data_IF_273961582011
#
_entry.id   IF_273961582011
#
_cell.length_a   1.000
_cell.length_b   1.000
_cell.length_c   1.000
_cell.angle_alpha   90.00
_cell.angle_beta   90.00
_cell.angle_gamma   90.00
#
_symmetry.space_group_name_H-M   'P 1'
#
loop_
_entity.id
_entity.type
_entity.pdbx_description
1 polymer ?
#
# COMPACT_ATOMS: atom_id res chain seq x y z
N UNK A 1 6.95 40.06 5.38
CA UNK A 1 5.93 39.42 4.84
C UNK A 1 4.52 39.45 5.90
N UNK A 2 3.32 40.27 5.84
CA UNK A 2 2.69 40.82 7.45
C UNK A 2 2.17 39.44 7.80
N UNK A 3 1.76 39.18 8.97
CA UNK A 3 1.94 38.02 10.22
C UNK A 3 0.59 37.78 9.85
N UNK A 4 -0.42 38.78 9.80
CA UNK A 4 -1.88 38.15 9.40
C UNK A 4 -2.02 37.85 8.15
N UNK A 5 -1.02 38.02 7.03
CA UNK A 5 -1.52 37.56 5.40
C UNK A 5 -0.65 36.42 5.85
N UNK A 6 -0.02 35.99 6.35
CA UNK A 6 1.12 34.57 6.48
C UNK A 6 0.06 33.50 6.36
N UNK A 7 -0.57 33.66 7.94
CA UNK A 7 -2.04 33.01 8.64
C UNK A 7 -2.58 32.67 7.99
N UNK A 8 -3.30 33.47 7.47
CA UNK A 8 -4.23 33.54 6.45
C UNK A 8 -4.20 32.94 5.10
N UNK A 9 -2.89 33.27 4.50
CA UNK A 9 -2.32 32.20 2.99
C UNK A 9 -2.39 30.59 3.86
N UNK A 10 -2.32 30.30 5.02
CA UNK A 10 -1.89 28.99 5.28
C UNK A 10 -3.05 28.60 6.03
N UNK A 11 -4.23 29.17 6.35
CA UNK A 11 -5.29 28.75 7.17
C UNK A 11 -5.82 28.61 5.37
N UNK A 12 -5.72 29.03 4.18
CA UNK A 12 -6.18 28.88 2.89
C UNK A 12 -5.26 27.29 2.97
N UNK A 13 -4.37 27.30 2.84
CA UNK A 13 -3.92 25.57 2.61
C UNK A 13 -4.16 24.54 3.60
N UNK A 14 -4.44 24.65 4.53
CA UNK A 14 -5.00 24.15 5.34
C UNK A 14 -6.66 23.39 5.01
N UNK A 15 -7.22 24.67 5.04
CA UNK A 15 -8.34 24.69 3.81
C UNK A 15 -8.38 24.11 2.39
N UNK A 16 -7.35 24.07 1.80
CA UNK A 16 -6.88 23.09 0.32
C UNK A 16 -7.01 21.62 0.38
N UNK A 17 -6.24 21.23 1.95
CA UNK A 17 -6.11 20.03 2.03
C UNK A 17 -7.69 19.45 2.01
N UNK A 18 -8.68 19.71 3.18
CA UNK A 18 -10.16 19.59 3.06
C UNK A 18 -11.08 19.75 1.55
N UNK A 19 -10.38 19.31 0.65
CA UNK A 19 -10.90 20.08 -0.98
C UNK A 19 -10.54 18.76 -1.16
N UNK A 20 -10.27 17.70 -0.67
CA UNK A 20 -9.97 16.27 -1.44
C UNK A 20 -10.29 15.00 -0.71
N UNK A 21 -12.29 15.63 -1.15
CA UNK A 21 -12.69 14.10 -0.83
C UNK A 21 -13.03 13.56 -1.94
N UNK A 22 -12.47 12.23 -2.18
CA UNK A 22 -12.83 10.73 -2.96
C UNK A 22 -12.63 10.03 -2.27
N UNK A 23 -13.36 9.03 -1.54
CA UNK A 23 -13.32 7.89 -0.94
C UNK A 23 -13.60 7.08 -1.89
N UNK A 24 -12.39 5.97 -2.43
CA UNK A 24 -12.54 5.12 -2.52
C UNK A 24 -11.23 4.63 -1.88
N UNK A 25 -11.35 3.14 -1.59
CA UNK A 25 -10.19 2.48 -1.55
C UNK A 25 -9.01 2.53 -2.05
N UNK A 26 -7.77 3.17 -1.71
CA UNK A 26 -7.13 3.43 -2.32
C UNK A 26 -5.68 2.58 -1.99
N UNK A 27 -6.11 1.74 -3.07
CA UNK A 27 -5.55 0.49 -3.57
C UNK A 27 -4.24 1.34 -4.48
N UNK A 28 -2.94 1.43 -4.36
CA UNK A 28 -1.97 2.16 -5.13
C UNK A 28 -2.57 1.71 -6.49
N UNK A 29 -3.05 2.73 -7.27
CA UNK A 29 -3.58 2.99 -8.58
C UNK A 29 -2.57 2.23 -9.46
N UNK A 30 -2.79 1.44 -10.51
CA UNK A 30 -1.85 0.45 -11.25
C UNK A 30 -2.25 0.00 -12.53
N UNK A 31 -1.66 0.23 -13.32
CA UNK A 31 -2.01 -0.16 -15.01
C UNK A 31 -0.92 -1.71 -15.04
N UNK A 32 -1.60 -2.72 -15.23
CA UNK A 32 -1.57 -3.98 -15.30
C UNK A 32 -1.45 -4.13 -16.91
N UNK A 33 -0.11 -4.87 -17.32
CA UNK A 33 0.04 -5.42 -18.70
C UNK A 33 0.15 -6.68 -18.79
N UNK A 34 -0.32 -7.67 -19.01
CA UNK A 34 -0.02 -9.27 -19.71
C UNK A 34 -0.01 -9.49 -21.13
N UNK A 35 0.99 -9.96 -21.50
CA UNK A 35 1.35 -10.46 -22.53
C UNK A 35 1.49 -12.29 -22.68
N UNK A 36 -0.47 -12.21 -23.41
CA UNK A 36 -0.53 -13.21 -23.22
C UNK A 36 -0.31 -14.51 -24.32
N UNK A 37 0.63 -13.73 -25.60
CA UNK A 37 1.89 -14.87 -26.08
C UNK A 37 1.17 -16.19 -26.81
N UNK A 38 2.22 -17.19 -27.04
CA UNK A 38 1.47 -18.37 -28.05
C UNK A 38 2.00 -18.45 -29.57
N UNK A 39 1.92 -19.36 -29.99
CA UNK A 39 3.48 -20.63 -30.10
C UNK A 39 4.07 -20.56 -31.15
N UNK A 40 5.35 -21.21 -30.95
CA UNK A 40 5.92 -22.01 -32.01
C UNK A 40 6.09 -23.53 -31.67
N UNK A 41 5.70 -24.48 -32.30
CA UNK A 41 6.26 -25.72 -32.02
C UNK A 41 5.04 -26.83 -32.09
N UNK A 42 4.19 -27.06 -32.84
CA UNK A 42 3.22 -28.05 -33.18
C UNK A 42 1.74 -27.93 -34.01
N UNK A 43 1.84 -27.65 -35.14
CA UNK A 43 0.24 -27.14 -35.89
C UNK A 43 -1.05 -26.40 -35.30
N UNK A 44 -1.89 -26.91 -36.06
CA UNK A 44 -3.11 -26.20 -35.78
C UNK A 44 -3.56 -27.28 -34.21
N UNK A 45 -3.01 -27.22 -33.39
CA UNK A 45 -3.07 -27.82 -31.78
C UNK A 45 -2.37 -26.66 -31.06
N UNK A 46 -1.77 -25.75 -31.24
CA UNK A 46 -1.38 -24.72 -30.30
C UNK A 46 -2.14 -23.73 -29.89
N UNK A 47 -2.10 -23.37 -28.57
CA UNK A 47 -2.86 -22.26 -27.88
C UNK A 47 -2.48 -21.27 -27.76
N UNK A 48 -2.96 -20.09 -27.08
CA UNK A 48 -2.61 -19.26 -26.58
C UNK A 48 -1.97 -19.18 -25.31
N UNK A 49 -1.22 -18.38 -24.87
CA UNK A 49 -0.87 -18.05 -22.79
C UNK A 49 -2.14 -17.57 -21.92
N UNK A 50 -1.93 -17.82 -21.26
CA UNK A 50 -2.90 -17.32 -20.26
C UNK A 50 -3.49 -16.33 -20.52
N UNK A 51 -5.02 -15.53 -20.21
CA UNK A 51 -5.70 -14.47 -19.64
C UNK A 51 -5.60 -14.39 -18.30
N UNK A 52 -4.88 -13.38 -17.73
CA UNK A 52 -5.02 -12.97 -16.26
C UNK A 52 -6.23 -11.77 -16.09
N UNK A 53 -7.47 -12.77 -15.19
CA UNK A 53 -9.09 -12.47 -14.85
C UNK A 53 -9.11 -11.78 -13.41
N UNK A 54 -8.35 -12.42 -12.96
CA UNK A 54 -8.14 -11.73 -11.41
C UNK A 54 -6.82 -10.99 -11.12
N UNK A 55 -6.62 -11.46 -9.70
CA UNK A 55 -5.67 -10.65 -8.72
C UNK A 55 -4.21 -11.34 -8.62
N UNK A 56 -3.18 -10.58 -9.70
CA UNK A 56 -1.89 -10.98 -9.87
C UNK A 56 -0.69 -9.91 -9.56
N UNK A 57 0.52 -10.59 -9.41
CA UNK A 57 1.44 -9.90 -9.64
C UNK A 57 2.34 -9.59 -8.13
N UNK A 58 3.82 -8.78 -8.47
CA UNK A 58 4.56 -8.93 -6.89
C UNK A 58 4.13 -7.84 -6.08
N UNK A 59 3.24 -6.61 -7.16
CA UNK A 59 2.07 -5.98 -6.27
C UNK A 59 0.65 -6.48 -6.87
N UNK A 60 0.15 -7.19 -5.90
CA UNK A 60 -0.95 -8.06 -6.39
C UNK A 60 -2.07 -6.69 -6.69
N UNK A 61 -2.66 -6.56 -7.89
CA UNK A 61 -3.83 -6.07 -8.58
C UNK A 61 -4.61 -6.75 -9.66
N UNK A 62 -6.27 -6.40 -9.65
CA UNK A 62 -6.91 -6.83 -10.62
C UNK A 62 -6.65 -5.97 -11.75
N UNK A 63 -7.37 -5.93 -12.86
CA UNK A 63 -8.02 -5.33 -14.11
C UNK A 63 -6.63 -5.52 -15.19
N UNK A 64 -5.66 -6.53 -15.14
CA UNK A 64 -4.74 -6.88 -16.22
C UNK A 64 -5.47 -6.52 -17.71
N UNK A 65 -4.34 -5.25 -18.37
CA UNK A 65 -4.53 -5.14 -20.06
C UNK A 65 -4.13 -6.46 -20.84
N UNK A 66 -4.59 -7.50 -21.16
CA UNK A 66 -4.50 -8.56 -21.78
C UNK A 66 -3.98 -8.23 -23.48
N UNK A 67 -2.83 -8.14 -23.49
CA UNK A 67 -2.50 -8.04 -24.95
C UNK A 67 -1.40 -8.94 -25.81
N UNK A 68 -0.93 -8.87 -26.82
CA UNK A 68 -0.41 -9.81 -27.71
C UNK A 68 -0.69 -11.06 -27.69
N UNK A 69 -1.78 -11.49 -27.98
CA UNK A 69 -2.64 -12.96 -27.91
C UNK A 69 -1.98 -13.08 -29.55
N UNK A 70 -1.73 -14.13 -29.75
CA UNK A 70 -1.32 -15.14 -30.51
C UNK A 70 -2.04 -14.90 -31.57
N UNK A 71 -1.98 -14.38 -33.24
CA UNK A 71 -2.57 -14.79 -34.68
C UNK A 71 -1.60 -15.28 -35.57
N UNK A 72 -2.29 -15.75 -36.37
CA UNK A 72 -1.87 -16.41 -37.94
C UNK A 72 -1.63 -15.14 -39.01
N UNK A 73 -2.33 -13.75 -38.87
CA UNK A 73 -2.14 -12.75 -39.83
C UNK A 73 -0.28 -12.55 -39.82
N UNK A 74 0.14 -12.28 -41.28
CA UNK A 74 1.66 -12.53 -41.09
C UNK A 74 1.87 -10.62 -42.36
N UNK A 75 0.50 -9.62 -42.10
CA UNK A 75 0.41 -8.48 -43.00
C UNK A 75 1.93 -7.79 -43.18
N UNK A 76 2.95 -7.61 -42.62
CA UNK A 76 3.85 -6.85 -42.70
C UNK A 76 4.76 -6.83 -44.20
N UNK A 77 4.74 -6.23 -45.19
CA UNK A 77 5.56 -6.34 -45.95
C UNK A 77 7.03 -6.12 -45.94
N UNK A 78 8.03 -7.02 -46.26
CA UNK A 78 9.41 -6.72 -46.51
C UNK A 78 10.57 -7.44 -45.76
N UNK A 79 9.74 -8.48 -45.12
CA UNK A 79 10.32 -9.50 -43.99
C UNK A 79 10.27 -11.03 -44.64
N UNK A 80 11.79 -11.54 -43.99
CA UNK A 80 12.19 -13.23 -44.52
C UNK A 80 10.78 -13.97 -44.09
N UNK A 81 10.07 -14.68 -45.20
CA UNK A 81 8.50 -15.51 -45.22
C UNK A 81 8.82 -16.66 -43.80
N UNK A 82 9.96 -16.41 -43.08
CA UNK A 82 10.07 -17.35 -41.93
C UNK A 82 10.20 -16.63 -40.85
N UNK A 83 10.03 -15.71 -40.54
CA UNK A 83 9.54 -14.99 -39.56
C UNK A 83 8.76 -13.76 -38.89
N UNK A 84 7.62 -14.74 -37.99
CA UNK A 84 6.31 -13.65 -37.87
C UNK A 84 7.10 -12.27 -36.55
N UNK A 85 7.20 -11.45 -37.24
CA UNK A 85 7.51 -10.27 -36.41
C UNK A 85 5.48 -10.33 -35.90
N UNK A 86 5.61 -10.08 -34.05
CA UNK A 86 4.60 -10.19 -33.33
C UNK A 86 4.37 -8.77 -32.95
N UNK A 87 4.91 -7.87 -33.76
CA UNK A 87 5.15 -6.71 -33.10
C UNK A 87 3.13 -6.33 -32.73
N UNK A 88 3.18 -4.89 -32.22
CA UNK A 88 1.69 -4.81 -31.61
C UNK A 88 1.58 -3.62 -30.92
N UNK A 89 0.12 -3.06 -30.67
CA UNK A 89 0.75 -2.03 -29.60
C UNK A 89 -0.63 -1.92 -28.60
N UNK A 90 -1.13 -1.96 -27.57
CA UNK A 90 -2.37 -0.97 -27.04
C UNK A 90 -2.64 0.53 -26.72
N UNK A 91 -3.35 1.39 -27.01
CA UNK A 91 -3.87 2.46 -26.48
C UNK A 91 -5.05 2.76 -25.34
N UNK A 92 -4.87 3.81 -24.55
CA UNK A 92 -5.51 4.05 -23.51
C UNK A 92 -6.46 2.92 -22.26
N UNK A 93 -5.15 2.06 -22.10
CA UNK A 93 -4.64 1.31 -20.88
C UNK A 93 -5.57 1.52 -19.98
N UNK A 94 -6.15 0.26 -19.27
CA UNK A 94 -7.11 0.12 -18.31
C UNK A 94 -5.91 0.23 -16.95
N UNK A 95 -6.86 1.18 -15.92
CA UNK A 95 -6.62 1.18 -14.20
C UNK A 95 -6.73 -0.33 -13.70
N UNK A 96 -6.37 -0.87 -12.64
CA UNK A 96 -6.44 -1.88 -11.98
C UNK A 96 -8.04 -2.14 -11.13
N UNK A 97 -8.62 -0.88 -11.35
CA UNK A 97 -10.15 -0.63 -11.32
C UNK A 97 -11.02 -0.61 -12.42
N UNK A 98 -10.17 -1.11 -13.71
CA UNK A 98 -10.96 -0.88 -15.11
C UNK A 98 -10.85 0.72 -15.20
N UNK A 99 -10.65 1.94 -15.06
CA UNK A 99 -10.88 3.03 -15.92
C UNK A 99 -9.83 3.74 -16.69
N UNK A 100 -10.12 4.14 -17.91
CA UNK A 100 -9.62 4.64 -18.46
C UNK A 100 -8.34 5.26 -18.30
N UNK A 101 -7.03 5.29 -18.77
CA UNK A 101 -5.61 6.20 -18.55
C UNK A 101 -5.42 6.57 -19.38
N UNK A 102 -4.39 7.64 -19.74
CA UNK A 102 -3.50 7.94 -21.22
C UNK A 102 -2.75 6.97 -21.35
N UNK A 103 -2.22 6.00 -20.71
CA UNK A 103 -1.35 5.24 -20.98
C UNK A 103 -1.20 4.24 -22.40
N UNK A 104 -0.24 4.38 -22.84
CA UNK A 104 -0.12 3.85 -24.06
C UNK A 104 1.22 2.69 -24.42
N UNK A 105 0.96 1.20 -25.02
CA UNK A 105 1.79 0.42 -25.17
C UNK A 105 2.23 0.11 -26.78
N UNK A 106 3.85 -0.27 -27.03
CA UNK A 106 4.43 -0.74 -28.05
C UNK A 106 5.14 -1.69 -27.84
N UNK A 107 4.83 -2.10 -28.32
CA UNK A 107 6.40 -3.74 -28.32
C UNK A 107 6.94 -4.21 -29.94
N UNK A 108 8.13 -4.74 -30.11
CA UNK A 108 9.02 -5.10 -30.85
C UNK A 108 9.03 -6.92 -30.29
N UNK A 109 9.35 -7.76 -30.87
CA UNK A 109 9.73 -9.10 -30.60
C UNK A 109 9.89 -9.90 -31.66
N UNK A 110 10.34 -10.63 -31.67
CA UNK A 110 10.88 -11.99 -32.65
C UNK A 110 9.56 -12.94 -32.46
N UNK A 111 8.67 -13.25 -31.47
CA UNK A 111 8.36 -14.18 -31.30
C UNK A 111 7.21 -14.26 -30.33
N UNK A 112 6.04 -15.20 -29.73
CA UNK A 112 5.54 -14.85 -28.83
C UNK A 112 5.31 -16.30 -28.49
N UNK A 113 5.13 -16.44 -27.42
CA UNK A 113 5.62 -18.02 -26.87
C UNK A 113 5.05 -18.63 -25.00
N UNK A 114 4.73 -19.35 -24.50
CA UNK A 114 4.28 -19.53 -23.23
C UNK A 114 5.17 -20.55 -22.80
N UNK A 115 5.18 -20.48 -21.17
CA UNK A 115 6.54 -21.16 -20.43
C UNK A 115 5.41 -22.45 -20.08
N UNK A 116 4.64 -23.09 -20.41
CA UNK A 116 3.86 -24.22 -20.31
C UNK A 116 3.50 -24.52 -18.85
N UNK A 117 3.32 -23.52 -17.90
CA UNK A 117 2.41 -23.20 -16.93
C UNK A 117 0.74 -23.97 -16.72
N UNK A 118 0.25 -24.89 -17.94
CA UNK A 118 -1.01 -25.22 -18.23
C UNK A 118 -0.97 -26.22 -16.85
N UNK A 119 -0.15 -26.91 -16.41
CA UNK A 119 -0.22 -28.24 -15.30
C UNK A 119 -0.98 -26.95 -13.88
N UNK A 120 -0.05 -26.60 -14.11
CA UNK A 120 -0.38 -25.46 -12.50
C UNK A 120 -1.40 -24.08 -12.63
N UNK A 121 -1.97 -24.04 -13.68
CA UNK A 121 -3.01 -23.01 -13.56
C UNK A 121 -4.33 -22.67 -12.43
N UNK A 122 -3.48 -22.76 -11.49
CA UNK A 122 -4.42 -23.12 -9.71
C UNK A 122 -4.68 -21.47 -9.46
N UNK A 123 -3.82 -20.74 -9.66
CA UNK A 123 -3.68 -19.10 -9.65
C UNK A 123 -3.90 -17.82 -10.87
N UNK A 124 -3.63 -16.84 -10.20
CA UNK A 124 -3.68 -15.64 -11.63
C UNK A 124 -2.45 -15.00 -11.80
N UNK A 125 -1.23 -15.72 -10.60
CA UNK A 125 -0.02 -15.71 -10.97
C UNK A 125 0.96 -16.39 -11.51
N UNK A 126 0.14 -17.65 -11.68
CA UNK A 126 0.81 -18.62 -12.56
C UNK A 126 0.33 -18.38 -14.41
N UNK A 127 -1.06 -17.48 -14.13
CA UNK A 127 -1.68 -17.40 -15.72
C UNK A 127 -0.57 -15.97 -16.24
N UNK A 128 -0.48 -14.95 -15.21
CA UNK A 128 0.59 -14.18 -15.96
C UNK A 128 1.80 -14.44 -15.80
N UNK A 129 2.78 -15.19 -15.08
CA UNK A 129 4.15 -16.02 -16.03
C UNK A 129 3.95 -17.16 -16.77
N UNK A 130 2.59 -17.23 -17.60
CA UNK A 130 2.33 -18.11 -18.67
C UNK A 130 2.73 -17.86 -20.00
N UNK A 131 2.07 -17.25 -20.85
CA UNK A 131 2.36 -15.90 -21.96
C UNK A 131 3.35 -15.23 -21.81
N UNK A 132 4.30 -14.96 -22.94
CA UNK A 132 5.12 -13.80 -22.84
C UNK A 132 5.74 -13.75 -24.38
N UNK A 133 5.73 -12.20 -24.60
CA UNK A 133 6.27 -11.98 -26.08
C UNK A 133 8.45 -12.44 -25.56
N UNK A 134 8.71 -13.24 -27.04
CA UNK A 134 9.77 -13.91 -26.70
C UNK A 134 11.18 -13.04 -27.66
N UNK A 135 12.18 -13.58 -27.16
CA UNK A 135 13.62 -13.29 -27.81
C UNK A 135 14.09 -14.67 -28.07
N UNK A 136 14.66 -14.48 -29.15
CA UNK A 136 15.32 -16.05 -29.70
C UNK A 136 17.34 -16.00 -29.17
N UNK A 137 17.56 -16.68 -28.74
CA UNK A 137 18.82 -16.89 -28.22
C UNK A 137 20.31 -16.66 -28.90
N UNK A 138 19.75 -16.19 -30.07
CA UNK A 138 21.02 -15.55 -31.05
C UNK A 138 21.53 -14.34 -31.37
N UNK A 139 22.43 -13.97 -31.18
CA UNK A 139 22.88 -12.72 -31.20
C UNK A 139 23.00 -11.77 -32.53
N UNK A 140 22.60 -12.32 -33.53
CA UNK A 140 22.35 -11.93 -35.10
C UNK A 140 20.42 -11.13 -34.75
N UNK A 141 19.81 -11.29 -34.23
CA UNK A 141 18.49 -11.08 -34.16
C UNK A 141 18.20 -9.69 -33.37
N UNK A 142 16.78 -9.40 -33.74
CA UNK A 142 16.56 -7.59 -32.91
C UNK A 142 16.71 -7.54 -31.28
N UNK A 143 16.39 -6.85 -30.59
CA UNK A 143 16.42 -6.82 -29.07
C UNK A 143 14.70 -6.57 -29.21
N UNK A 144 14.28 -7.57 -28.25
CA UNK A 144 12.92 -7.42 -27.46
C UNK A 144 12.94 -5.91 -26.94
N UNK A 145 11.59 -4.68 -27.67
CA UNK A 145 11.66 -3.53 -27.02
C UNK A 145 9.96 -3.22 -26.63
N UNK A 146 9.97 -2.82 -25.06
CA UNK A 146 8.71 -2.49 -24.92
C UNK A 146 8.40 -1.04 -24.60
N UNK A 147 7.64 -0.04 -25.44
CA UNK A 147 7.89 1.64 -25.10
C UNK A 147 6.70 1.53 -24.07
N UNK A 148 6.32 1.82 -23.53
CA UNK A 148 5.08 2.56 -22.41
C UNK A 148 5.44 4.12 -23.04
N UNK A 149 4.58 4.89 -23.33
CA UNK A 149 4.07 6.29 -23.66
C UNK A 149 3.16 6.98 -22.81
N UNK A 150 2.54 8.38 -22.32
CA UNK A 150 1.81 8.64 -22.02
C UNK A 150 1.38 8.22 -20.32
N UNK A 151 2.45 7.51 -19.49
CA UNK A 151 2.32 7.23 -18.29
C UNK A 151 1.57 8.25 -17.32
N UNK A 152 0.42 8.33 -17.26
CA UNK A 152 -0.32 9.22 -16.40
C UNK A 152 -0.12 9.30 -14.93
N UNK A 153 1.25 8.73 -14.39
CA UNK A 153 1.64 9.26 -13.00
C UNK A 153 3.17 9.91 -12.88
N UNK A 154 2.57 11.10 -12.17
CA UNK A 154 4.00 11.90 -11.98
C UNK A 154 5.39 11.50 -11.31
N UNK A 155 5.48 10.35 -10.70
CA UNK A 155 6.17 8.57 -10.11
C UNK A 155 5.70 7.97 -9.63
N UNK A 156 6.29 6.46 -10.49
CA UNK A 156 5.67 5.15 -10.41
C UNK A 156 6.94 4.42 -9.95
N UNK A 157 6.62 3.28 -9.41
CA UNK A 157 7.54 2.48 -9.56
C UNK A 157 6.91 1.16 -10.83
N UNK A 158 7.90 0.47 -11.39
CA UNK A 158 8.17 -0.37 -12.76
C UNK A 158 9.01 -1.86 -12.04
N UNK A 159 7.55 -2.69 -12.50
CA UNK A 159 7.57 -4.26 -12.59
C UNK A 159 8.07 -4.67 -14.01
N UNK A 160 9.23 -5.59 -14.04
CA UNK A 160 9.01 -6.13 -15.49
C UNK A 160 9.24 -7.74 -15.00
N UNK A 161 8.30 -7.92 -15.76
CA UNK A 161 8.15 -9.54 -15.41
C UNK A 161 8.93 -10.70 -16.24
N UNK A 162 9.75 -11.12 -16.08
CA UNK A 162 10.99 -11.97 -17.01
C UNK A 162 10.99 -13.11 -17.29
N UNK A 163 11.14 -13.90 -17.81
CA UNK A 163 10.80 -15.43 -18.13
C UNK A 163 10.97 -16.23 -19.42
N UNK A 164 10.70 -17.72 -19.53
CA UNK A 164 11.12 -18.35 -20.84
C UNK A 164 10.43 -19.68 -20.40
N UNK A 165 10.24 -20.37 -21.66
CA UNK A 165 9.54 -22.02 -21.51
C UNK A 165 10.85 -22.43 -21.18
N UNK A 166 11.77 -22.42 -20.54
CA UNK A 166 12.87 -23.21 -19.44
C UNK A 166 13.71 -22.81 -18.86
N UNK A 167 14.63 -23.17 -17.78
CA UNK A 167 15.12 -22.39 -16.50
C UNK A 167 16.30 -21.98 -16.67
N UNK A 168 16.92 -21.23 -15.98
CA UNK A 168 18.60 -21.03 -16.17
C UNK A 168 19.28 -20.67 -17.82
N UNK A 169 17.69 -19.82 -18.52
CA UNK A 169 18.44 -19.35 -19.60
C UNK A 169 19.01 -18.10 -19.29
N UNK A 170 19.89 -17.34 -19.92
CA UNK A 170 20.49 -15.84 -19.55
C UNK A 170 20.00 -15.02 -20.63
N UNK A 171 19.61 -13.64 -19.70
CA UNK A 171 19.41 -12.59 -20.42
C UNK A 171 19.34 -11.53 -19.80
N UNK A 172 19.43 -10.26 -20.47
CA UNK A 172 19.57 -8.93 -19.67
C UNK A 172 18.44 -7.79 -20.53
N UNK A 173 18.64 -6.78 -18.95
CA UNK A 173 17.41 -5.72 -19.65
C UNK A 173 17.98 -4.91 -19.11
N UNK A 174 17.60 -3.52 -19.77
CA UNK A 174 17.69 -2.23 -19.49
C UNK A 174 16.55 -1.54 -19.53
N UNK A 175 16.76 -0.14 -18.90
CA UNK A 175 15.29 0.65 -18.89
C UNK A 175 16.15 1.90 -19.02
N UNK A 176 15.42 2.64 -20.75
CA UNK A 176 15.98 3.98 -21.27
C UNK A 176 17.36 3.67 -21.45
N UNK A 177 17.83 2.92 -22.12
CA UNK A 177 19.30 2.46 -22.30
C UNK A 177 20.22 2.77 -21.17
N UNK A 178 19.88 2.70 -20.38
CA UNK A 178 20.37 2.41 -19.05
C UNK A 178 21.19 1.26 -18.94
N UNK A 179 22.05 1.00 -17.55
CA UNK A 179 22.71 -0.32 -17.64
C UNK A 179 21.54 -1.04 -17.47
N UNK A 180 22.33 -3.24 -17.99
CA UNK A 180 21.60 -3.78 -17.55
C UNK A 180 21.97 -4.27 -16.47
N UNK A 181 20.37 -5.65 -16.02
CA UNK A 181 20.26 -5.87 -14.86
C UNK A 181 19.85 -7.35 -15.54
N UNK A 182 21.25 -8.21 -15.43
CA UNK A 182 20.99 -9.73 -16.18
C UNK A 182 20.16 -10.56 -15.12
N UNK A 183 19.35 -11.63 -15.22
CA UNK A 183 19.08 -12.56 -14.64
C UNK A 183 19.44 -14.36 -15.36
N UNK A 184 18.38 -15.01 -14.65
CA UNK A 184 18.61 -16.65 -15.43
C UNK A 184 17.41 -16.60 -15.27
N UNK A 185 16.04 -17.38 -16.37
CA UNK A 185 14.80 -17.67 -16.08
C UNK A 185 14.92 -18.47 -15.19
N UNK A 186 13.60 -18.35 -14.59
CA UNK A 186 12.74 -19.33 -13.65
C UNK A 186 11.38 -19.53 -13.41
N UNK A 187 10.99 -19.80 -14.66
CA UNK A 187 9.32 -19.62 -15.09
C UNK A 187 8.58 -20.55 -16.06
N UNK A 188 9.63 -21.69 -16.35
CA UNK A 188 9.39 -22.27 -17.45
C UNK A 188 8.78 -23.61 -16.61
N UNK A 189 8.38 -24.56 -17.85
CA UNK A 189 7.25 -25.95 -17.21
C UNK A 189 6.68 -26.28 -16.33
N UNK A 190 6.21 -25.50 -15.97
CA UNK A 190 5.22 -25.32 -14.19
C UNK A 190 6.29 -25.11 -12.93
N UNK A 191 7.39 -24.48 -13.05
CA UNK A 191 8.58 -24.00 -12.06
C UNK A 191 7.79 -22.86 -11.24
N UNK A 192 6.66 -22.43 -11.79
CA UNK A 192 6.05 -21.41 -11.22
C UNK A 192 4.63 -21.50 -10.48
N UNK A 193 4.65 -21.26 -9.57
CA UNK A 193 3.51 -22.07 -8.51
C UNK A 193 2.16 -20.91 -7.93
N UNK A 194 2.95 -19.66 -8.23
CA UNK A 194 2.31 -18.62 -7.32
C UNK A 194 3.03 -17.19 -6.87
N UNK A 195 2.68 -16.82 -5.77
CA UNK A 195 2.95 -15.61 -5.30
C UNK A 195 4.23 -15.69 -4.46
N UNK A 196 4.81 -17.03 -3.67
CA UNK A 196 6.05 -17.28 -3.03
C UNK A 196 7.37 -17.02 -4.15
N UNK A 197 6.53 -17.76 -5.32
CA UNK A 197 8.20 -17.71 -6.16
C UNK A 197 8.31 -16.85 -7.06
N UNK A 198 7.64 -15.20 -7.17
CA UNK A 198 8.27 -14.24 -7.29
C UNK A 198 9.99 -14.29 -6.53
N UNK A 199 10.68 -13.77 -7.59
CA UNK A 199 12.14 -13.80 -7.28
C UNK A 199 12.75 -12.65 -8.21
N UNK A 200 12.89 -11.12 -7.48
CA UNK A 200 14.09 -9.64 -7.91
C UNK A 200 14.89 -10.39 -8.28
N UNK A 201 15.32 -9.92 -9.75
CA UNK A 201 16.48 -9.82 -10.56
C UNK A 201 17.48 -8.66 -10.34
N UNK A 202 18.58 -8.93 -9.66
CA UNK A 202 19.69 -7.35 -8.81
C UNK A 202 21.10 -7.56 -9.57
N UNK A 203 21.29 -8.43 -10.39
CA UNK A 203 22.27 -8.80 -10.88
C UNK A 203 23.26 -7.66 -11.55
N UNK A 204 24.13 -6.69 -12.30
CA UNK A 204 24.67 -5.88 -12.75
C UNK A 204 25.69 -5.85 -13.35
N UNK A 205 26.29 -7.76 -13.63
CA UNK A 205 26.82 -8.70 -14.43
C UNK A 205 26.37 -10.19 -14.99
N UNK A 206 27.26 -10.49 -16.33
CA UNK A 206 26.12 -11.66 -16.14
C UNK A 206 26.72 -12.92 -15.76
N UNK A 207 27.70 -12.82 -14.99
CA UNK A 207 28.24 -14.09 -14.16
C UNK A 207 27.62 -14.18 -12.46
N UNK A 208 27.27 -12.39 -12.26
CA UNK A 208 26.20 -12.63 -10.76
C UNK A 208 24.60 -13.35 -11.23
N UNK A 209 24.23 -12.83 -12.38
CA UNK A 209 22.82 -13.25 -12.70
C UNK A 209 22.76 -14.55 -11.98
N UNK A 210 21.49 -14.82 -10.57
CA UNK A 210 20.53 -15.80 -10.55
C UNK A 210 19.36 -15.97 -10.97
N UNK A 211 18.45 -16.90 -11.15
CA UNK A 211 17.52 -17.43 -11.24
C UNK A 211 16.85 -16.64 -10.57
N UNK A 212 15.95 -15.79 -11.49
CA UNK A 212 14.80 -14.21 -10.82
C UNK A 212 13.58 -14.39 -12.21
N UNK A 213 12.94 -13.75 -11.88
CA UNK A 213 11.40 -13.87 -13.02
C UNK A 213 10.65 -12.20 -12.47
N UNK A 214 11.23 -11.19 -12.10
CA UNK A 214 11.19 -10.14 -12.66
C UNK A 214 12.14 -9.10 -11.97
N UNK A 215 12.08 -7.50 -12.79
CA UNK A 215 13.12 -6.36 -12.22
C UNK A 215 12.03 -5.37 -11.82
N UNK A 216 12.69 -4.51 -10.85
CA UNK A 216 12.09 -3.33 -10.18
C UNK A 216 13.20 -2.11 -10.39
N UNK A 217 12.04 -1.53 -10.79
CA UNK A 217 12.55 0.37 -11.21
C UNK A 217 12.02 0.66 -10.45
N UNK A 218 12.63 1.63 -9.54
CA UNK A 218 11.95 2.63 -8.35
C UNK A 218 12.10 3.95 -9.02
N UNK A 219 10.88 5.03 -8.25
CA UNK A 219 10.92 6.16 -8.13
C UNK A 219 10.54 6.88 -10.18
N UNK A 220 10.63 6.21 -11.33
CA UNK A 220 10.57 6.38 -12.37
C UNK A 220 9.40 7.99 -12.61
N UNK A 221 10.14 9.03 -13.00
CA UNK A 221 9.49 10.37 -12.96
C UNK A 221 9.55 10.77 -14.60
N UNK A 222 9.05 9.94 -15.25
CA UNK A 222 9.26 9.98 -16.78
C UNK A 222 7.76 9.07 -17.61
N UNK A 223 7.18 10.19 -18.21
CA UNK A 223 5.82 9.79 -18.88
C UNK A 223 6.51 8.82 -20.09
N UNK A 224 7.34 8.61 -20.26
CA UNK A 224 8.45 7.40 -21.94
C UNK A 224 9.41 6.32 -21.29
N UNK A 225 8.64 4.92 -20.94
CA UNK A 225 9.70 4.09 -20.35
C UNK A 225 9.97 3.08 -21.47
N UNK A 226 11.00 2.89 -21.80
CA UNK A 226 11.59 1.90 -23.00
C UNK A 226 12.50 1.17 -22.45
N UNK A 227 12.02 -0.30 -22.41
CA UNK A 227 12.41 -1.06 -21.96
C UNK A 227 13.22 -2.20 -23.15
N UNK A 228 14.48 -2.82 -22.75
CA UNK A 228 15.09 -3.67 -24.18
C UNK A 228 15.52 -5.11 -23.37
N UNK A 229 15.54 -5.91 -23.90
CA UNK A 229 15.51 -7.61 -23.54
C UNK A 229 16.82 -7.77 -24.60
N UNK A 230 17.40 -8.57 -24.01
CA UNK A 230 18.76 -9.20 -24.79
C UNK A 230 18.81 -10.33 -24.37
N UNK A 231 18.31 -11.46 -25.01
CA UNK A 231 18.77 -12.83 -25.22
C UNK A 231 20.53 -13.10 -25.08
N UNK A 232 20.99 -13.91 -24.19
CA UNK A 232 22.49 -13.79 -24.38
C UNK A 232 23.13 -15.19 -24.39
N UNK A 233 21.76 -16.34 -23.60
CA UNK A 233 21.99 -17.91 -23.40
C UNK A 233 20.82 -18.81 -23.58
N UNK A 234 20.28 -19.08 -24.47
CA UNK A 234 18.59 -19.50 -25.12
C UNK A 234 18.13 -18.18 -24.86
N UNK A 235 16.77 -18.80 -24.93
CA UNK A 235 15.40 -17.91 -25.49
C UNK A 235 15.00 -16.75 -23.57
N UNK A 236 14.89 -15.87 -23.99
CA UNK A 236 13.95 -15.25 -23.29
C UNK A 236 13.59 -14.05 -23.46
N UNK A 237 11.77 -13.82 -22.22
CA UNK A 237 10.93 -12.75 -22.91
C UNK A 237 10.89 -11.94 -21.43
N UNK A 238 9.63 -11.43 -22.19
CA UNK A 238 8.93 -10.43 -21.26
C UNK A 238 7.46 -10.93 -20.52
N UNK A 239 6.92 -11.62 -19.55
CA UNK A 239 5.55 -12.39 -19.80
C UNK A 239 4.65 -10.84 -19.37
N UNK A 240 5.18 -10.14 -18.67
CA UNK A 240 3.89 -8.84 -17.83
C UNK A 240 4.43 -7.72 -17.90
N UNK A 241 4.17 -6.17 -17.51
CA UNK A 241 4.51 -5.19 -16.97
C UNK A 241 3.49 -4.79 -16.46
N UNK A 242 4.12 -4.00 -15.00
CA UNK A 242 3.11 -3.30 -13.83
C UNK A 242 3.61 -2.12 -13.66
N UNK A 243 2.74 -0.86 -14.07
CA UNK A 243 3.28 0.17 -13.48
C UNK A 243 2.42 0.82 -12.25
N UNK A 244 2.98 1.24 -10.95
CA UNK A 244 2.59 1.14 -9.52
C UNK A 244 2.60 3.03 -9.32
N UNK A 245 1.73 3.75 -9.21
CA UNK A 245 1.43 4.67 -9.19
C UNK A 245 2.39 4.84 -7.67
N UNK A 246 3.40 5.93 -7.55
CA UNK A 246 4.08 6.02 -6.38
C UNK A 246 4.13 8.08 -5.91
N UNK A 247 2.76 8.41 -6.38
CA UNK A 247 2.88 10.26 -6.30
C UNK A 247 2.84 9.82 -5.14
N UNK A 248 2.41 9.41 -3.94
CA UNK A 248 2.37 9.14 -2.63
C UNK A 248 3.45 9.12 -1.64
N UNK A 249 4.13 10.03 -1.32
CA UNK A 249 5.62 10.06 -0.60
C UNK A 249 5.01 9.23 1.19
N UNK A 250 3.82 9.74 1.71
CA UNK A 250 3.88 9.47 2.94
C UNK A 250 2.50 8.20 2.90
N UNK A 251 2.29 7.89 3.49
CA UNK A 251 0.68 7.34 4.01
C UNK A 251 0.91 7.24 5.77
N UNK A 252 -0.90 7.30 6.13
CA UNK A 252 -1.00 6.70 7.56
C UNK A 252 -1.21 5.06 7.50
N UNK A 253 -0.83 4.76 8.60
CA UNK A 253 -1.01 3.24 9.14
C UNK A 253 -1.88 3.73 9.98
N UNK A 254 -2.78 2.73 10.57
CA UNK A 254 -3.96 2.76 11.63
C UNK A 254 -3.80 0.70 11.61
N UNK A 255 -3.71 0.81 13.27
CA UNK A 255 -3.62 -0.67 13.80
C UNK A 255 -5.42 -0.91 14.20
N UNK A 256 -6.23 -1.23 13.46
CA UNK A 256 -7.31 -1.57 13.07
C UNK A 256 -7.76 -2.21 14.70
N UNK A 257 -7.38 -2.67 15.50
CA UNK A 257 -7.47 -3.29 16.72
C UNK A 257 -7.21 -2.60 17.72
N UNK A 258 -5.92 -1.49 17.89
CA UNK A 258 -5.28 -0.96 18.90
C UNK A 258 -5.93 0.90 18.74
N UNK A 259 -6.32 1.07 17.43
CA UNK A 259 -5.92 2.26 17.34
C UNK A 259 -5.28 3.27 17.21
N UNK A 260 -3.67 2.85 17.17
CA UNK A 260 -2.60 3.14 16.80
C UNK A 260 -2.46 3.52 16.06
N UNK A 261 -2.08 4.80 15.09
CA UNK A 261 -1.87 5.66 13.70
C UNK A 261 -0.68 5.94 13.47
N UNK A 262 0.16 5.83 12.34
CA UNK A 262 1.25 6.39 12.06
C UNK A 262 1.70 6.74 10.97
N UNK A 263 2.59 7.91 10.99
CA UNK A 263 2.95 8.85 9.38
C UNK A 263 3.93 7.67 9.19
N UNK A 264 4.07 7.15 7.97
CA UNK A 264 5.59 6.44 7.60
C UNK A 264 6.33 6.63 6.29
N UNK A 265 7.15 7.34 5.77
CA UNK A 265 7.34 7.89 5.12
C UNK A 265 8.18 6.87 3.74
N UNK A 266 8.05 6.77 2.76
CA UNK A 266 8.37 5.90 1.43
C UNK A 266 9.90 6.26 0.86
N UNK A 267 10.81 6.60 1.92
CA UNK A 267 12.24 6.48 2.17
C UNK A 267 12.83 7.57 0.51
N UNK A 268 12.17 8.36 -0.38
CA UNK A 268 12.88 9.33 -1.49
C UNK A 268 13.55 10.20 -0.26
N UNK A 269 14.57 10.42 -0.53
CA UNK A 269 15.94 11.50 -0.28
C UNK A 269 15.50 12.62 -0.21
N UNK A 270 14.28 13.34 -0.88
CA UNK A 270 13.78 14.48 -0.69
C UNK A 270 12.89 14.94 -0.54
N UNK A 271 11.75 13.72 0.10
CA UNK A 271 10.54 13.67 1.00
C UNK A 271 10.40 14.85 1.80
N UNK A 272 10.59 16.08 2.12
CA UNK A 272 10.36 17.04 3.49
C UNK A 272 9.23 17.41 3.43
N UNK A 273 7.86 17.00 4.18
CA UNK A 273 6.84 17.26 4.45
C UNK A 273 6.39 18.65 5.60
N UNK A 274 5.66 19.43 4.81
CA UNK A 274 5.61 20.51 5.69
C UNK A 274 4.21 20.67 6.54
N UNK A 275 3.16 20.21 6.15
CA UNK A 275 1.82 19.67 6.49
C UNK A 275 1.00 18.43 6.35
N UNK A 276 -0.04 17.84 7.03
CA UNK A 276 -0.73 16.75 7.14
C UNK A 276 -1.82 17.20 7.34
N UNK A 277 -3.24 16.31 7.00
CA UNK A 277 -4.16 16.56 7.43
C UNK A 277 -4.72 14.91 6.89
N UNK A 278 -5.44 14.62 8.48
CA UNK A 278 -6.26 13.13 8.64
C UNK A 278 -7.50 13.74 8.67
N UNK A 279 -8.72 13.18 7.72
CA UNK A 279 -9.99 13.69 7.76
C UNK A 279 -10.63 12.59 7.58
N UNK A 280 -12.11 12.29 8.60
CA UNK A 280 -12.93 11.33 8.81
C UNK A 280 -13.87 11.97 7.83
N UNK A 281 -15.05 11.86 7.52
CA UNK A 281 -16.55 12.48 7.29
C UNK A 281 -17.81 11.71 8.59
N UNK A 282 -17.24 10.48 8.75
CA UNK A 282 -18.33 9.68 10.12
C UNK A 282 -17.38 10.16 11.34
N UNK A 283 -16.39 10.67 11.62
CA UNK A 283 -16.07 11.27 12.79
C UNK A 283 -15.22 10.32 13.50
N UNK A 284 -14.16 9.28 12.81
CA UNK A 284 -13.71 8.09 13.67
C UNK A 284 -12.62 8.24 14.33
N UNK A 285 -12.00 9.71 13.99
CA UNK A 285 -11.15 10.52 15.27
C UNK A 285 -10.83 10.56 16.40
N UNK A 286 -9.71 10.37 17.50
CA UNK A 286 -10.33 10.29 18.42
C UNK A 286 -9.15 11.71 19.17
N UNK A 287 -9.28 12.81 19.48
CA UNK A 287 -8.18 13.72 19.30
C UNK A 287 -7.50 13.83 20.80
N UNK A 288 -8.13 13.48 21.79
CA UNK A 288 -7.51 13.73 22.94
C UNK A 288 -6.15 12.90 23.16
N UNK A 289 -6.50 11.98 21.89
CA UNK A 289 -5.66 10.55 22.24
C UNK A 289 -4.36 10.81 20.95
N UNK A 290 -4.42 12.38 19.97
CA UNK A 290 -3.46 12.41 19.95
C UNK A 290 -2.04 12.75 20.13
N UNK A 291 -0.86 12.43 19.78
CA UNK A 291 0.46 12.25 19.82
C UNK A 291 0.96 13.10 18.96
N UNK A 292 0.95 14.01 19.06
CA UNK A 292 1.44 15.59 17.93
C UNK A 292 2.80 15.25 17.43
N UNK A 293 2.75 16.29 16.05
CA UNK A 293 4.57 15.95 16.27
C UNK A 293 4.98 17.22 16.53
N UNK A 294 3.97 18.25 17.14
CA UNK A 294 4.34 19.30 17.97
C UNK A 294 4.98 18.72 19.11
N UNK A 295 3.86 17.50 19.86
CA UNK A 295 4.73 16.99 21.54
C UNK A 295 5.53 16.61 21.10
N UNK A 296 5.87 15.99 20.00
CA UNK A 296 6.91 15.12 19.65
C UNK A 296 8.72 15.82 19.99
N UNK A 297 8.29 17.29 19.08
CA UNK A 297 9.35 18.46 18.89
C UNK A 297 10.14 18.04 18.06
N UNK A 298 9.73 17.13 16.69
CA UNK A 298 10.04 17.00 15.46
C UNK A 298 10.91 18.07 15.23
N UNK A 299 11.98 18.49 14.26
CA UNK A 299 12.47 19.18 14.02
C UNK A 299 12.15 20.56 14.57
N UNK A 300 12.38 20.69 15.77
CA UNK A 300 12.65 22.74 16.56
C UNK A 300 13.55 22.78 15.83
N UNK A 301 13.24 24.42 15.37
CA UNK A 301 14.30 25.31 15.04
C UNK A 301 14.60 26.68 16.18
N UNK A 302 15.38 26.42 16.31
CA UNK A 302 15.43 28.70 17.10
C UNK A 302 15.15 29.11 15.37
N UNK A 303 14.05 30.22 15.71
CA UNK A 303 13.41 30.96 14.66
C UNK A 303 14.00 32.59 14.80
N UNK A 304 15.06 33.26 13.24
CA UNK A 304 15.25 34.41 13.94
C UNK A 304 14.13 35.35 14.04
N UNK A 305 12.77 34.93 14.61
CA UNK A 305 11.88 35.89 14.89
C UNK A 305 11.27 36.55 15.89
N UNK A 306 12.20 35.66 17.35
CA UNK A 306 12.29 36.28 18.59
C UNK A 306 13.81 36.54 18.66
N UNK A 307 14.15 36.79 19.70
CA UNK A 307 15.20 37.43 20.34
C UNK A 307 16.32 36.24 21.27
N UNK A 308 15.36 34.83 21.46
CA UNK A 308 15.85 34.43 22.41
C UNK A 308 16.74 33.13 21.39
N UNK A 309 16.90 32.07 22.29
CA UNK A 309 17.51 30.66 21.90
C UNK A 309 17.00 29.56 22.22
N UNK A 310 15.71 29.59 22.57
CA UNK A 310 15.02 28.60 23.04
C UNK A 310 14.06 27.83 21.78
N UNK A 311 14.96 26.99 21.18
CA UNK A 311 13.80 26.04 20.14
C UNK A 311 12.81 26.04 20.08
N UNK A 312 11.77 26.22 19.18
CA UNK A 312 10.33 25.69 19.06
C UNK A 312 9.13 26.36 20.18
N UNK A 313 9.73 27.53 20.55
CA UNK A 313 9.23 28.29 21.63
C UNK A 313 8.09 29.29 21.31
N UNK A 314 8.52 29.50 19.42
CA UNK A 314 8.15 30.86 19.04
C UNK A 314 6.52 30.28 17.55
N UNK A 315 6.12 31.10 17.44
CA UNK A 315 5.61 30.51 16.23
C UNK A 315 6.12 30.04 15.00
N UNK A 316 5.73 28.74 14.50
CA UNK A 316 6.58 28.22 12.98
C UNK A 316 8.11 27.93 13.41
N UNK A 317 8.36 27.33 14.64
CA UNK A 317 9.77 26.97 15.36
C UNK A 317 9.39 25.43 14.71
N UNK A 318 8.64 25.20 15.04
CA UNK A 318 7.82 23.80 15.56
C UNK A 318 6.59 23.44 14.77
N UNK A 319 6.15 22.22 15.08
CA UNK A 319 4.47 21.56 14.23
C UNK A 319 3.79 22.28 15.46
N UNK A 320 2.59 22.46 14.19
CA UNK A 320 1.30 23.62 15.21
C UNK A 320 0.27 22.62 14.70
N UNK A 321 -0.69 22.39 16.08
CA UNK A 321 -2.06 21.71 15.59
C UNK A 321 -2.87 22.72 15.27
N UNK A 322 -3.42 22.45 14.34
CA UNK A 322 -4.44 23.36 13.50
C UNK A 322 -5.89 23.37 13.65
N UNK A 323 -5.95 21.53 13.38
CA UNK A 323 -7.44 21.36 14.08
C UNK A 323 -6.76 19.72 14.67
N UNK A 324 -7.91 19.48 15.71
CA UNK A 324 -7.81 18.05 16.37
C UNK A 324 -9.35 17.76 16.98
N UNK A 325 -10.13 17.12 16.15
CA UNK A 325 -11.72 16.97 16.40
C UNK A 325 -12.16 15.89 16.02
N UNK A 326 -12.83 14.99 16.08
CA UNK A 326 -13.25 13.45 15.63
C UNK A 326 -13.66 13.77 14.24
N UNK A 327 -13.26 14.80 13.47
CA UNK A 327 -13.44 14.66 12.07
C UNK A 327 -12.34 14.95 11.51
N UNK A 328 -11.49 15.69 11.76
CA UNK A 328 -10.05 15.89 11.12
C UNK A 328 -9.00 16.01 12.14
N UNK A 329 -7.69 15.55 11.87
CA UNK A 329 -6.46 16.19 13.09
C UNK A 329 -5.83 17.30 11.37
N UNK A 330 -4.85 17.92 11.88
CA UNK A 330 -4.43 18.93 10.81
C UNK A 330 -3.43 19.55 11.76
N UNK A 331 -1.69 19.35 11.05
CA UNK A 331 -0.66 19.85 11.85
C UNK A 331 0.28 20.78 10.54
N UNK A 332 0.52 22.07 10.93
CA UNK A 332 1.61 22.03 10.18
C UNK A 332 3.13 22.66 10.59
N UNK A 333 4.46 22.65 9.97
CA UNK A 333 5.34 23.40 10.17
C UNK A 333 5.39 24.63 9.79
N UNK A 334 5.05 25.62 9.76
CA UNK A 334 5.26 27.40 9.17
C UNK A 334 6.27 27.49 8.26
N UNK A 335 7.34 27.64 9.51
CA UNK A 335 8.42 27.86 8.66
C UNK A 335 9.75 27.02 8.36
N UNK A 336 9.34 25.71 8.00
CA UNK A 336 10.22 24.62 7.66
C UNK A 336 9.46 23.16 7.10
N UNK A 337 10.09 22.42 7.12
CA UNK A 337 9.61 21.01 6.85
C UNK A 337 10.38 20.18 7.30
N UNK A 338 9.72 18.69 7.64
CA UNK A 338 10.55 17.71 8.50
C UNK A 338 10.67 16.72 6.94
N UNK A 339 12.00 16.08 7.22
CA UNK A 339 12.40 14.34 6.31
C UNK A 339 11.53 13.67 7.30
N UNK A 340 10.93 12.66 6.21
CA UNK A 340 10.25 11.72 6.86
C UNK A 340 10.26 10.52 6.09
N UNK A 341 11.05 9.80 6.41
CA UNK A 341 11.91 8.74 5.26
C UNK A 341 11.01 7.45 5.97
N UNK A 342 11.80 6.24 5.87
CA UNK A 342 11.07 4.74 6.05
C UNK A 342 11.79 4.47 7.44
N UNK A 343 12.58 5.29 7.66
CA UNK A 343 13.52 5.14 9.18
C UNK A 343 12.72 5.57 10.00
N UNK A 344 11.95 6.85 9.78
CA UNK A 344 11.62 7.61 10.79
C UNK A 344 9.76 7.41 10.80
N UNK A 345 9.22 6.30 12.16
CA UNK A 345 8.34 5.78 12.71
C UNK A 345 7.59 6.79 13.00
N UNK A 346 6.61 8.07 12.87
CA UNK A 346 6.06 8.95 13.38
C UNK A 346 4.70 8.54 13.80
N UNK A 347 4.83 7.60 14.93
CA UNK A 347 3.02 7.48 15.83
C UNK A 347 2.77 8.79 16.23
N UNK A 348 1.51 9.07 15.78
CA UNK A 348 0.52 9.80 15.80
C UNK A 348 -0.42 9.46 17.61
N UNK A 349 0.18 8.23 17.86
CA UNK A 349 -1.03 7.82 19.11
C UNK A 349 -2.14 7.01 18.78
N UNK A 350 -3.13 6.68 19.40
CA UNK A 350 -4.41 5.85 19.40
C UNK A 350 -5.54 7.02 18.88
N UNK A 351 -5.66 7.32 17.86
CA UNK A 351 -6.04 8.64 17.04
C UNK A 351 -7.26 7.79 16.64
N UNK A 352 -7.64 6.52 16.44
CA UNK A 352 -8.77 6.10 15.68
C UNK A 352 -9.56 5.29 16.44
N UNK A 353 -10.77 5.89 16.57
CA UNK A 353 -12.06 4.62 17.11
C UNK A 353 -12.37 3.69 16.72
N UNK A 354 -11.44 2.65 16.94
CA UNK A 354 -12.05 1.30 16.36
C UNK A 354 -13.05 0.36 16.96
N UNK A 355 -14.31 1.66 17.71
CA UNK A 355 -15.56 1.03 17.14
C UNK A 355 -15.96 0.90 15.94
N UNK A 356 -15.29 1.69 14.77
CA UNK A 356 -15.88 1.86 13.53
C UNK A 356 -15.77 0.87 12.87
N UNK A 357 -14.49 0.01 12.89
CA UNK A 357 -13.83 -0.94 11.93
C UNK A 357 -13.21 -0.28 11.17
N UNK A 358 -13.32 -0.28 10.14
CA UNK A 358 -12.80 0.36 8.55
C UNK A 358 -13.77 1.65 8.46
N UNK A 359 -13.18 2.63 8.68
CA UNK A 359 -13.68 3.81 8.33
C UNK A 359 -13.50 3.87 6.71
N UNK A 360 -14.52 4.12 5.81
CA UNK A 360 -14.21 4.22 4.18
C UNK A 360 -13.99 6.27 3.69
N UNK A 361 -14.34 6.59 4.62
CA UNK A 361 -14.31 7.69 4.59
C UNK A 361 -13.17 8.78 5.14
N UNK A 362 -12.02 8.05 5.47
CA UNK A 362 -10.78 8.59 6.34
C UNK A 362 -9.93 8.92 4.88
N UNK A 363 -9.64 9.91 5.27
CA UNK A 363 -8.25 10.45 3.88
C UNK A 363 -7.07 10.68 4.72
N UNK A 364 -5.90 10.74 4.22
CA UNK A 364 -4.83 11.53 4.57
C UNK A 364 -4.42 12.08 3.11
N UNK A 365 -4.14 13.13 3.63
CA UNK A 365 -3.00 14.71 2.83
C UNK A 365 -1.98 15.18 2.95
N UNK A 366 -1.03 15.36 2.51
CA UNK A 366 0.08 16.08 2.80
C UNK A 366 0.50 16.88 2.26
N UNK A 367 1.16 18.60 2.41
CA UNK A 367 1.98 19.29 1.41
C UNK A 367 3.61 19.14 2.24
N UNK A 368 4.06 18.99 1.26
CA UNK A 368 5.71 19.20 0.76
C UNK A 368 6.11 20.45 0.63
N UNK A 369 7.60 20.96 1.58
CA UNK A 369 7.76 22.31 1.20
C UNK A 369 7.93 22.72 -0.13
N UNK A 370 7.32 22.38 -1.46
CA UNK A 370 7.00 22.91 -2.33
C UNK A 370 5.94 22.27 -3.40
N UNK A 371 5.00 22.95 -3.91
CA UNK A 371 4.42 22.00 -5.00
C UNK A 371 3.17 22.54 -4.24
N UNK A 372 1.75 21.66 -4.53
CA UNK A 372 0.73 21.71 -3.99
C UNK A 372 0.23 20.46 -3.51
N UNK A 373 -0.61 20.52 -2.47
CA UNK A 373 -0.77 19.70 -1.67
C UNK A 373 -0.79 17.57 -2.38
N UNK A 374 -0.79 17.01 -2.13
CA UNK A 374 -0.80 15.67 -2.34
C UNK A 374 -1.57 14.72 -1.33
N UNK A 375 -2.53 13.88 -1.91
CA UNK A 375 -3.40 12.34 -1.19
C UNK A 375 -2.23 11.56 -0.86
N UNK A 376 -1.96 10.94 0.14
CA UNK A 376 -1.35 10.17 0.89
C UNK A 376 -2.46 8.86 1.13
N UNK A 377 -1.84 7.50 1.06
CA UNK A 377 -2.59 6.38 1.30
C UNK A 377 -3.15 6.22 2.64
N UNK A 378 -4.00 5.61 3.18
CA UNK A 378 -4.37 4.70 4.06
C UNK A 378 -4.85 3.45 4.55
N UNK A 379 -3.72 3.13 5.30
CA UNK A 379 -3.77 1.82 5.30
C UNK A 379 -3.92 1.14 6.68
N UNK A 380 -5.41 0.19 6.64
CA UNK A 380 -5.37 -0.29 7.77
C UNK A 380 -4.12 -1.90 7.93
N UNK A 381 -3.45 -2.19 9.54
CA UNK A 381 -2.75 -3.00 9.43
C UNK A 381 -3.66 -3.57 10.59
N UNK A 382 -3.10 -5.09 11.07
CA UNK A 382 -3.45 -5.69 12.34
C UNK A 382 -2.06 -6.11 12.80
N UNK A 383 -1.99 -5.59 13.45
CA UNK A 383 -0.47 -5.91 14.71
C UNK A 383 -0.96 -7.08 15.44
N UNK A 384 -0.13 -8.05 15.44
CA UNK A 384 -0.33 -8.57 17.08
C UNK A 384 -0.44 -8.24 17.77
N UNK A 385 -1.43 -8.10 18.75
CA UNK A 385 -2.02 -7.38 20.23
C UNK A 385 -0.82 -8.24 20.94
N UNK A 386 -0.25 -6.81 21.65
CA UNK A 386 0.86 -7.63 22.47
C UNK A 386 -0.03 -8.30 23.80
N UNK A 387 0.86 -9.56 23.85
CA UNK A 387 0.39 -10.25 24.40
C UNK A 387 -0.97 -11.62 23.97
N UNK A 388 -1.21 -11.41 22.97
CA UNK A 388 -2.05 -12.06 22.22
C UNK A 388 -0.78 -13.05 20.98
N UNK A 389 -0.74 -14.04 21.79
CA UNK A 389 0.47 -15.83 21.53
C UNK A 389 -0.19 -16.08 20.45
N UNK A 390 -2.22 -16.39 20.72
CA UNK A 390 -2.39 -17.16 19.98
C UNK A 390 -2.56 -16.43 18.07
N UNK A 391 -2.83 -15.39 18.37
CA UNK A 391 -3.03 -14.21 17.26
C UNK A 391 -4.49 -14.50 17.21
N UNK A 392 -5.73 -15.02 17.89
CA UNK A 392 -7.16 -14.90 17.49
C UNK A 392 -7.74 -13.78 17.62
N UNK A 393 -6.96 -12.43 17.67
CA UNK A 393 -7.04 -11.00 17.89
C UNK A 393 -7.39 -10.92 19.40
N UNK A 394 -7.44 -11.30 20.44
CA UNK A 394 -7.98 -10.86 21.56
C UNK A 394 -6.59 -11.45 22.80
N UNK A 395 -6.90 -10.62 23.75
CA UNK A 395 -5.85 -10.99 24.84
C UNK A 395 -6.63 -11.79 26.22
N UNK A 396 -6.10 -12.72 26.23
CA UNK A 396 -7.56 -13.66 27.14
C UNK A 396 -6.41 -14.96 27.42
N UNK A 397 -7.21 -16.03 28.18
CA UNK A 397 -6.59 -16.98 29.06
C UNK A 397 -6.04 -18.21 28.02
N UNK A 398 -6.54 -18.13 27.17
CA UNK A 398 -5.95 -19.02 26.08
C UNK A 398 -3.98 -18.44 25.43
N UNK A 399 -4.12 -16.74 25.70
CA UNK A 399 -2.93 -16.60 25.38
C UNK A 399 -1.45 -17.21 25.75
N UNK A 400 -2.54 -17.45 27.97
CA UNK A 400 -1.48 -17.75 28.55
C UNK A 400 -1.05 -18.88 28.68
N UNK A 401 -1.73 -20.08 27.95
CA UNK A 401 -1.52 -21.41 27.66
C UNK A 401 -0.93 -21.21 26.40
N UNK A 402 -0.32 -20.82 25.58
CA UNK A 402 0.75 -20.48 24.57
C UNK A 402 2.07 -20.00 24.97
N UNK A 403 1.63 -18.80 25.94
CA UNK A 403 2.85 -18.80 26.67
C UNK A 403 3.70 -19.57 27.31
N UNK A 404 3.03 -20.49 28.24
CA UNK A 404 2.74 -21.25 29.17
C UNK A 404 3.85 -22.69 28.46
N UNK A 405 2.91 -23.17 27.29
CA UNK A 405 3.48 -24.17 26.76
C UNK A 405 5.25 -24.19 25.87
N UNK A 406 5.01 -22.62 26.09
CA UNK A 406 6.77 -21.86 24.86
C UNK A 406 7.33 -21.63 25.85
N UNK A 407 7.53 -21.88 27.20
CA UNK A 407 8.27 -21.06 28.11
C UNK A 407 9.64 -21.79 28.44
N UNK A 408 10.63 -20.92 27.95
CA UNK A 408 12.09 -21.51 28.21
C UNK A 408 12.58 -22.06 26.15
N UNK A 409 11.23 -21.37 25.42
CA UNK A 409 11.96 -21.87 23.90
C UNK A 409 13.01 -20.75 23.94
N UNK A 410 13.74 -20.45 22.57
CA UNK A 410 14.92 -19.89 22.03
C UNK A 410 14.85 -19.59 20.51
N UNK A 411 14.69 -19.21 19.58
CA UNK A 411 14.95 -18.92 18.14
C UNK A 411 14.41 -18.12 17.35
N UNK A 412 14.13 -17.48 16.36
CA UNK A 412 13.10 -17.00 15.20
C UNK A 412 11.97 -17.07 15.34
N UNK A 413 11.04 -16.54 15.40
CA UNK A 413 9.77 -16.75 15.32
C UNK A 413 8.86 -17.52 16.37
N UNK A 414 9.36 -16.89 17.28
CA UNK A 414 8.04 -17.51 18.70
C UNK A 414 6.93 -16.70 19.47
N UNK A 415 6.13 -17.23 18.87
CA UNK A 415 5.10 -16.60 19.14
C UNK A 415 4.79 -15.91 20.17
N UNK A 416 5.34 -16.48 21.28
CA UNK A 416 5.33 -15.48 22.98
C UNK A 416 6.23 -15.21 23.37
N UNK A 417 7.09 -14.94 22.17
CA UNK A 417 8.10 -13.68 22.52
C UNK A 417 7.67 -12.19 22.36
N UNK A 418 7.05 -12.15 23.31
CA UNK A 418 5.91 -10.08 23.20
C UNK A 418 7.66 -9.34 23.72
N UNK A 419 8.17 -9.61 24.60
CA UNK A 419 9.88 -8.85 24.54
C UNK A 419 10.53 -8.31 23.52
N UNK A 420 10.21 -9.63 22.41
CA UNK A 420 11.10 -9.47 21.54
C UNK A 420 12.64 -9.53 21.91
N UNK A 421 12.77 -10.74 22.59
CA UNK A 421 14.51 -11.21 23.18
C UNK A 421 15.03 -12.14 22.50
N UNK A 422 14.23 -12.90 21.84
CA UNK A 422 14.64 -14.20 21.08
C UNK A 422 14.73 -15.37 21.72
N UNK A 423 13.42 -15.09 23.14
CA UNK A 423 13.60 -16.14 24.11
C UNK A 423 12.25 -16.02 24.54
N UNK A 424 11.44 -16.66 25.15
CA UNK A 424 10.36 -16.77 25.62
C UNK A 424 10.56 -17.09 27.20
N UNK A 425 10.63 -16.43 28.31
CA UNK A 425 10.68 -16.35 29.48
C UNK A 425 9.66 -15.28 30.27
N UNK A 426 9.88 -15.27 31.78
CA UNK A 426 9.17 -14.27 32.72
C UNK A 426 8.89 -12.65 31.92
N UNK A 427 9.94 -12.23 31.27
CA UNK A 427 9.63 -10.93 30.61
C UNK A 427 8.22 -10.91 29.80
N UNK A 428 8.50 -12.01 28.51
CA UNK A 428 7.25 -12.30 28.25
C UNK A 428 5.28 -12.51 28.83
N UNK A 429 5.77 -12.78 29.89
CA UNK A 429 4.73 -13.12 30.64
C UNK A 429 4.07 -11.59 31.17
N UNK A 430 5.20 -10.76 31.96
CA UNK A 430 4.85 -9.33 32.20
C UNK A 430 4.10 -8.86 30.83
N UNK A 431 4.26 -9.03 29.49
CA UNK A 431 3.70 -8.23 28.39
C UNK A 431 2.07 -8.61 28.48
N UNK A 432 2.07 -10.25 28.92
CA UNK A 432 0.83 -10.59 28.37
C UNK A 432 -0.06 -10.11 29.71
N UNK A 433 0.61 -10.07 30.53
CA UNK A 433 0.05 -10.27 32.24
C UNK A 433 -0.91 -8.78 32.14
N UNK A 434 -0.05 -7.62 31.57
CA UNK A 434 0.18 -5.88 31.67
C UNK A 434 -1.14 -5.35 30.27
N UNK A 435 -1.32 -6.99 29.14
CA UNK A 435 -2.40 -6.42 28.37
C UNK A 435 -3.56 -7.11 28.69
N UNK A 436 -3.49 -8.21 29.17
CA UNK A 436 -4.81 -8.76 30.34
C UNK A 436 -5.22 -8.24 30.96
N UNK A 437 -4.58 -7.78 31.69
CA UNK A 437 -5.08 -6.80 32.69
C UNK A 437 -5.79 -5.44 32.18
N UNK A 438 -5.32 -4.95 30.47
CA UNK A 438 -5.89 -3.96 30.16
C UNK A 438 -7.24 -3.99 29.61
N UNK A 439 -7.46 -5.64 28.59
CA UNK A 439 -8.37 -6.16 28.11
C UNK A 439 -9.50 -6.33 29.50
N UNK A 440 -9.16 -6.67 30.60
CA UNK A 440 -9.98 -6.56 31.39
C UNK A 440 -11.01 -5.92 32.04
N UNK A 441 -10.15 -4.59 32.19
CA UNK A 441 -10.83 -3.04 32.42
C UNK A 441 -11.51 -3.03 31.03
N UNK A 442 -11.67 -3.36 29.93
CA UNK A 442 -12.31 -2.55 29.44
C UNK A 442 -14.13 -3.41 28.76
N UNK A 443 -14.40 -4.11 29.86
CA UNK A 443 -15.52 -4.23 29.79
C UNK A 443 -16.59 -3.27 30.32
N UNK A 444 -17.33 -3.27 29.54
CA UNK A 444 -18.30 -1.97 29.79
C UNK A 444 -18.79 -2.25 30.77
N UNK A 445 -18.86 -1.37 32.50
CA UNK A 445 -19.59 -2.02 33.70
C UNK A 445 -21.16 -0.97 32.94
N UNK A 446 -21.93 -2.10 33.18
CA UNK A 446 -23.22 -1.83 32.96
C UNK A 446 -23.76 -0.49 33.88
N UNK A 447 -23.89 1.28 33.72
CA UNK A 447 -24.07 2.11 34.46
C UNK A 447 -25.16 1.86 35.44
N UNK A 448 -25.03 1.51 36.97
CA UNK A 448 -25.73 1.05 37.40
C UNK A 448 -26.64 2.48 37.78
N UNK A 449 -27.57 3.06 37.45
CA UNK A 449 -28.95 3.57 37.26
C UNK A 449 -29.24 4.60 35.94
N UNK A 450 -30.13 4.40 35.09
CA UNK A 450 -30.87 4.74 34.72
C UNK A 450 -32.49 4.26 35.01
N UNK A 451 -32.78 3.08 35.02
CA UNK A 451 -34.21 2.71 35.44
C UNK A 451 -34.65 2.75 36.79
N UNK A 452 -33.83 2.49 38.03
CA UNK A 452 -34.28 3.12 39.15
C UNK A 452 -34.58 4.21 39.64
N UNK A 453 -34.12 5.68 39.29
CA UNK A 453 -34.67 6.40 39.14
C UNK A 453 -35.50 7.02 38.93
N UNK A 454 -36.08 6.54 37.66
CA UNK A 454 -37.12 6.77 36.69
C UNK A 454 -38.50 6.17 37.43
N UNK A 455 -38.50 5.20 38.41
CA UNK A 455 -39.57 4.63 38.70
C UNK A 455 -39.77 5.45 40.30
N UNK A 456 -39.10 6.56 41.17
CA UNK A 456 -39.53 6.55 42.24
C UNK A 456 -39.90 8.34 41.83
N UNK A 457 -39.51 8.62 40.61
CA UNK A 457 -40.81 9.63 40.14
C UNK A 457 -41.85 9.83 39.94
N UNK A 458 -42.22 8.75 39.17
CA UNK A 458 -44.17 8.33 38.93
C UNK A 458 -44.86 7.55 39.73
N UNK A 459 -43.85 7.46 41.18
CA UNK A 459 -44.94 7.40 42.23
C UNK A 459 -45.67 8.40 42.88
N UNK A 460 -44.57 9.44 42.94
CA UNK A 460 -44.93 10.54 44.11
C UNK A 460 -45.98 11.25 43.29
N UNK A 461 -45.54 11.28 41.67
CA UNK A 461 -46.76 12.35 40.96
C UNK A 461 -48.02 11.63 40.67
N UNK A 462 -48.13 10.36 40.83
CA UNK A 462 -49.83 9.84 40.71
C UNK A 462 -50.69 10.22 42.41
N UNK A 463 -49.82 10.31 43.70
CA UNK A 463 -50.11 10.12 44.59
C UNK A 463 -50.71 11.75 45.32
N UNK A 464 -49.84 12.96 44.72
CA UNK A 464 -50.67 14.26 44.31
C UNK A 464 -51.77 14.84 43.66
N UNK A 465 -52.43 14.21 42.76
CA UNK A 465 -53.55 14.39 41.70
C UNK A 465 -54.65 14.00 42.08
N UNK A 466 -54.26 13.30 43.20
CA UNK A 466 -55.94 12.47 43.94
C UNK A 466 -56.51 13.23 45.15
N UNK A 467 -56.15 14.36 45.37
CA UNK A 467 -56.24 14.81 46.98
C UNK A 467 -57.32 15.86 46.37
N UNK A 468 -57.50 16.77 45.13
CA UNK A 468 -58.65 17.99 44.43
C UNK A 468 -60.18 17.85 44.41
N UNK A 469 -59.94 16.86 44.30
CA UNK A 469 -61.33 16.66 44.03
C UNK A 469 -62.66 16.29 45.09
N UNK A 470 -63.04 16.21 46.12
CA UNK A 470 -64.39 16.20 46.68
C UNK A 470 -64.52 18.05 47.58
N UNK A 471 -65.86 18.33 47.08
CA UNK A 471 -66.20 20.10 47.04
C UNK A 471 -67.69 19.01 48.13
N UNK A 472 -68.11 20.07 48.76
CA UNK A 472 -69.33 19.49 49.85
C UNK A 472 -70.44 19.31 49.63
N UNK A 473 -71.04 18.47 50.12
CA UNK A 473 -72.87 18.24 50.00
C UNK A 473 -73.04 18.80 51.62
N UNK A 474 -74.39 19.68 50.98
CA UNK A 474 -74.94 20.49 52.22
C UNK A 474 -76.36 19.24 52.15
N UNK A 475 -76.50 19.71 53.92
CA UNK A 475 -77.86 19.54 54.62
C UNK A 475 -78.85 19.46 53.49
N UNK A 476 -79.72 18.37 54.15
CA UNK A 476 -81.43 19.31 54.50
C UNK A 476 -81.77 17.60 54.72
#
# INVERSE_FOLDING_TARGET
MDYFLMKRLRLILAALLGGCSLAGDVQAKSIGINFVGGPHGGGVNGRDGSLVTGVAGVVPQSGWNNVAPWSEDRSAPGLPPDDPDVDGSAFDLLDDAGGVTTADISWFSDNTYYADNDANLTNEDTRLMDGYIDIGGNAERRKLQVTLTEVPYERYDLYVYVGSDGDNRLAGVSLNSGPQTFFLANTGRGSFLGPADYKQATAITQEAAVPSNYLYYPSLDVTTAAIELEGIAGNAGIHAIQVVDRSDLFLLEIDSLTGEAWIVGKGLDESLMSAYQIASSEGSLLPDQLRSLSSQRLDEVDGPADADTIAGNSEGERWEVFEASATAITEARLFGASAIDETVILSLGKIYDTAFGVDPSLSFSYALATGPPLNGIVRFIESPLPGDYDRDGNVDQDDYEVWRASYGASGPDLLADGARSGRVDAADYTVWRDAYAAASLAIPTPEPSSVVTCMITVTVGASMRRRDRQAPMRFQ
#
